data_IF_714208756599
#
_entry.id   IF_714208756599
#
_cell.length_a   1.000
_cell.length_b   1.000
_cell.length_c   1.000
_cell.angle_alpha   90.00
_cell.angle_beta   90.00
_cell.angle_gamma   90.00
#
_symmetry.space_group_name_H-M   'P 1'
#
loop_
_entity.id
_entity.type
_entity.pdbx_description
1 polymer ?
#
# COMPACT_ATOMS: atom_id res chain seq x y z
N UNK A 1 14.70 -13.43 17.16
CA UNK A 1 13.53 -13.77 18.23
C UNK A 1 12.67 -13.35 16.97
N UNK A 2 11.60 -14.40 16.84
CA UNK A 2 10.68 -14.65 15.52
C UNK A 2 9.44 -13.16 15.90
N UNK A 3 9.57 -12.88 14.58
CA UNK A 3 8.55 -11.69 14.80
C UNK A 3 7.19 -11.93 13.62
N UNK A 4 6.38 -11.49 13.59
CA UNK A 4 5.38 -11.75 12.91
C UNK A 4 4.56 -10.41 12.19
N UNK A 5 4.49 -10.25 10.48
CA UNK A 5 3.82 -9.00 10.35
C UNK A 5 3.08 -8.98 9.28
N UNK A 6 2.02 -8.07 8.63
CA UNK A 6 1.37 -8.37 7.24
C UNK A 6 1.76 -7.66 6.91
N UNK A 7 2.67 -7.98 5.56
CA UNK A 7 3.30 -7.77 4.59
C UNK A 7 2.34 -7.58 2.81
N UNK A 8 2.82 -6.99 2.26
CA UNK A 8 2.57 -6.86 0.65
C UNK A 8 3.97 -7.04 -0.25
N UNK A 9 3.85 -7.43 -1.38
CA UNK A 9 4.87 -7.73 -2.69
C UNK A 9 6.00 -8.40 -1.62
N UNK A 10 5.65 -9.07 -1.10
CA UNK A 10 7.07 -10.21 -0.95
C UNK A 10 7.61 -11.17 -2.21
N UNK A 11 8.52 -11.22 -2.67
CA UNK A 11 9.22 -12.09 -3.83
C UNK A 11 8.71 -11.40 -5.04
N UNK A 12 8.36 -11.68 -5.92
CA UNK A 12 7.88 -11.47 -6.90
C UNK A 12 7.51 -10.06 -7.35
N UNK A 13 7.61 -9.37 -8.42
CA UNK A 13 7.03 -8.01 -8.52
C UNK A 13 7.36 -7.74 -9.53
N UNK A 14 6.37 -6.53 -10.26
CA UNK A 14 6.14 -6.13 -11.50
C UNK A 14 7.97 -5.33 -12.34
N UNK A 15 7.65 -5.50 -13.18
CA UNK A 15 9.38 -4.70 -13.71
C UNK A 15 9.67 -3.18 -13.43
N UNK A 16 8.69 -2.81 -13.80
CA UNK A 16 8.86 -1.19 -13.28
C UNK A 16 8.75 -1.08 -12.08
N UNK A 17 8.29 -2.03 -10.67
CA UNK A 17 8.76 -1.49 -9.81
C UNK A 17 10.17 -1.99 -9.16
N UNK A 18 10.77 -3.07 -9.74
CA UNK A 18 12.11 -3.76 -9.65
C UNK A 18 13.04 -2.43 -10.33
N UNK A 19 12.81 -1.96 -11.07
CA UNK A 19 13.55 -0.77 -12.00
C UNK A 19 13.73 0.16 -11.31
N UNK A 20 12.74 1.09 -10.85
CA UNK A 20 12.49 1.97 -10.01
C UNK A 20 13.40 1.78 -8.69
N UNK A 21 13.17 0.98 -7.71
CA UNK A 21 13.30 0.34 -6.63
C UNK A 21 15.30 0.25 -6.68
N UNK A 22 15.75 -0.59 -7.65
CA UNK A 22 17.16 -0.80 -8.25
C UNK A 22 18.17 0.72 -8.40
N UNK A 23 17.10 1.15 -9.25
CA UNK A 23 18.04 3.23 -9.70
C UNK A 23 17.92 3.78 -8.38
N UNK A 24 17.13 3.59 -7.51
CA UNK A 24 17.07 4.44 -6.24
C UNK A 24 18.21 3.63 -5.23
N UNK A 25 18.27 2.21 -5.32
CA UNK A 25 19.94 1.41 -4.61
C UNK A 25 20.97 1.72 -5.12
N UNK A 26 21.37 2.15 -7.00
CA UNK A 26 22.16 2.62 -7.28
C UNK A 26 22.75 3.90 -6.85
N UNK A 27 21.91 5.16 -7.04
CA UNK A 27 21.78 6.11 -6.23
C UNK A 27 21.88 6.72 -5.03
N UNK A 28 21.78 5.79 -4.50
CA UNK A 28 22.33 5.25 -3.04
C UNK A 28 23.57 5.04 -3.28
N UNK A 29 24.11 3.90 -3.41
CA UNK A 29 25.33 3.73 -3.16
C UNK A 29 26.29 4.51 -4.19
N UNK A 30 25.97 5.06 -5.17
CA UNK A 30 26.40 5.98 -5.85
C UNK A 30 27.25 7.08 -4.96
N UNK A 31 26.38 7.50 -4.19
CA UNK A 31 26.56 8.37 -3.27
C UNK A 31 27.26 8.52 -2.00
N UNK A 32 26.90 6.89 -0.94
CA UNK A 32 27.35 6.77 0.04
C UNK A 32 28.77 5.66 -0.14
N UNK A 33 29.04 5.29 -0.97
CA UNK A 33 30.40 4.24 -1.48
C UNK A 33 29.51 2.66 -0.98
N UNK A 34 31.03 2.14 -0.02
CA UNK A 34 30.80 0.75 0.14
C UNK A 34 29.88 0.88 1.35
N UNK A 35 29.25 1.91 2.07
CA UNK A 35 28.15 2.22 3.49
C UNK A 35 26.92 1.89 2.97
N UNK A 36 26.63 1.54 2.03
CA UNK A 36 24.90 0.83 1.95
C UNK A 36 24.93 -0.46 1.48
N UNK A 37 24.42 -1.25 2.22
CA UNK A 37 24.16 -2.37 1.92
C UNK A 37 22.69 -2.58 1.11
N UNK A 38 22.26 -2.78 -0.75
CA UNK A 38 21.25 -2.58 -0.71
C UNK A 38 20.82 -4.22 -0.39
N UNK A 39 19.15 -4.08 -0.29
CA UNK A 39 18.33 -5.70 0.07
C UNK A 39 18.47 -5.97 -1.80
N UNK A 40 18.62 -7.34 -1.81
CA UNK A 40 18.12 -8.01 -2.42
C UNK A 40 16.65 -7.86 -2.62
N UNK A 41 16.18 -7.95 -4.22
CA UNK A 41 14.87 -7.73 -4.57
C UNK A 41 13.91 -8.08 -4.34
N UNK A 42 13.66 -9.91 -3.97
CA UNK A 42 12.52 -10.04 -3.82
C UNK A 42 12.38 -10.20 -2.16
N UNK A 43 13.68 -9.40 -1.38
CA UNK A 43 13.12 -9.80 -0.18
C UNK A 43 12.28 -8.27 0.61
N UNK A 44 12.76 -7.25 -0.61
CA UNK A 44 11.61 -6.01 -0.81
C UNK A 44 10.43 -5.88 -0.42
N UNK A 45 9.82 -5.44 0.73
CA UNK A 45 8.36 -5.60 0.75
C UNK A 45 7.79 -4.20 1.03
N UNK A 46 6.44 -3.93 0.84
CA UNK A 46 5.89 -3.48 1.84
C UNK A 46 5.35 -3.51 3.45
N UNK A 47 5.47 -3.09 4.40
CA UNK A 47 4.91 -3.19 5.64
C UNK A 47 3.09 -2.49 5.85
N UNK A 48 2.56 -3.46 5.81
CA UNK A 48 1.24 -3.30 6.00
C UNK A 48 1.04 -2.52 7.54
N UNK A 49 1.22 -3.83 8.44
CA UNK A 49 0.64 -3.59 9.54
C UNK A 49 1.98 -4.81 10.77
N UNK A 50 2.57 -4.17 11.88
CA UNK A 50 3.81 -4.60 12.83
C UNK A 50 2.55 -6.15 13.12
N UNK A 51 2.45 -6.96 13.75
CA UNK A 51 2.13 -7.80 14.97
C UNK A 51 2.86 -8.13 15.68
N UNK A 52 3.51 -7.63 16.02
CA UNK A 52 4.77 -7.85 17.09
C UNK A 52 4.17 -7.96 18.72
N UNK A 53 4.62 -8.98 19.29
CA UNK A 53 3.95 -9.50 20.47
C UNK A 53 5.07 -8.95 21.88
N UNK A 54 4.29 -8.70 22.83
CA UNK A 54 5.19 -8.83 23.80
C UNK A 54 5.66 -10.18 24.03
N UNK A 55 6.90 -10.40 24.47
CA UNK A 55 7.93 -11.52 24.70
C UNK A 55 7.20 -11.98 26.07
N UNK A 56 7.30 -13.31 26.07
CA UNK A 56 6.72 -14.29 27.29
C UNK A 56 5.36 -13.85 27.35
N UNK A 57 4.84 -13.42 26.74
CA UNK A 57 2.98 -13.59 26.76
C UNK A 57 2.45 -14.70 25.41
N UNK A 58 1.33 -15.06 25.78
CA UNK A 58 0.54 -15.91 24.35
C UNK A 58 -0.24 -14.42 23.58
N UNK A 59 0.44 -13.88 22.66
CA UNK A 59 0.97 -13.47 21.71
C UNK A 59 -0.30 -11.36 21.92
N UNK A 60 -0.12 -10.93 23.27
CA UNK A 60 -0.13 -9.94 23.56
C UNK A 60 0.68 -8.76 22.60
N UNK A 61 -0.51 -8.18 22.26
CA UNK A 61 0.72 -6.89 21.40
C UNK A 61 1.35 -5.88 21.65
N UNK A 62 2.63 -5.58 21.01
CA UNK A 62 3.55 -4.63 21.88
C UNK A 62 3.26 -3.52 21.92
N UNK A 63 2.99 -2.59 21.12
CA UNK A 63 2.28 -1.64 20.90
C UNK A 63 1.21 -0.71 21.82
N UNK A 64 0.09 -1.74 22.39
CA UNK A 64 -0.93 -1.61 23.05
C UNK A 64 0.15 -1.48 24.19
N UNK A 65 0.92 -2.64 24.98
CA UNK A 65 1.63 -2.50 25.90
C UNK A 65 2.55 -1.22 26.01
N UNK A 66 2.99 -0.87 25.41
CA UNK A 66 4.37 0.34 25.29
C UNK A 66 3.64 1.64 25.50
N UNK A 67 2.80 1.61 24.45
CA UNK A 67 2.04 3.45 24.50
C UNK A 67 0.53 3.44 24.79
N UNK A 68 0.05 2.48 25.14
CA UNK A 68 -1.32 2.45 26.01
C UNK A 68 -1.32 1.78 27.36
N UNK A 69 -0.22 1.41 27.89
CA UNK A 69 -0.06 0.51 29.07
C UNK A 69 -1.39 -0.54 29.02
N UNK A 70 -1.50 -1.34 28.00
CA UNK A 70 -3.01 -1.91 27.85
C UNK A 70 -2.30 -3.53 27.66
N UNK A 71 -2.30 -4.70 28.27
CA UNK A 71 -2.34 -5.96 27.92
C UNK A 71 -3.47 -6.57 27.35
N UNK A 72 -3.35 -6.82 26.04
CA UNK A 72 -4.19 -7.26 25.03
C UNK A 72 -4.04 -8.43 24.56
N UNK A 73 -4.38 -9.90 24.12
CA UNK A 73 -4.52 -10.82 23.13
C UNK A 73 -4.49 -9.96 21.93
N UNK A 74 -3.92 -10.36 21.14
CA UNK A 74 -4.05 -9.94 19.65
C UNK A 74 -5.13 -10.88 19.05
N UNK A 75 -6.34 -10.58 18.50
CA UNK A 75 -6.95 -11.64 17.31
C UNK A 75 -6.62 -11.14 15.70
N UNK A 76 -5.49 -11.82 15.75
CA UNK A 76 -4.95 -11.81 13.93
C UNK A 76 -5.87 -12.48 13.53
N UNK A 77 -6.31 -13.60 13.47
CA UNK A 77 -7.29 -14.41 13.12
C UNK A 77 -8.46 -13.79 12.53
N UNK A 78 -9.42 -13.27 13.63
CA UNK A 78 -10.81 -12.43 12.97
C UNK A 78 -10.24 -10.65 12.29
N UNK A 79 -8.71 -10.30 12.92
CA UNK A 79 -8.32 -9.48 12.21
C UNK A 79 -8.00 -9.76 9.95
N UNK A 80 -7.51 -10.57 10.30
CA UNK A 80 -7.11 -11.53 8.65
C UNK A 80 -8.60 -11.61 8.15
N UNK A 81 -9.23 -12.30 8.74
CA UNK A 81 -10.63 -12.65 8.16
C UNK A 81 -11.67 -11.01 7.63
N UNK A 82 -11.83 -10.58 8.65
CA UNK A 82 -12.07 -9.46 8.40
C UNK A 82 -11.09 -8.51 7.29
N UNK A 83 -10.26 -8.53 7.13
CA UNK A 83 -9.81 -8.08 6.03
C UNK A 83 -9.75 -8.90 4.36
N UNK A 84 -10.18 -9.42 4.23
CA UNK A 84 -10.68 -10.76 3.31
C UNK A 84 -11.95 -10.56 2.72
N UNK A 85 -12.59 -9.61 3.39
CA UNK A 85 -14.37 -9.66 3.58
C UNK A 85 -14.09 -8.35 3.28
N UNK A 86 -13.32 -7.38 3.46
CA UNK A 86 -13.46 -6.22 3.57
C UNK A 86 -13.27 -5.58 2.23
N UNK A 87 -14.41 -4.28 2.25
CA UNK A 87 -13.80 -3.33 0.59
C UNK A 87 -12.45 -2.36 0.66
N UNK A 88 -11.84 -2.83 1.62
CA UNK A 88 -10.71 -1.93 1.16
C UNK A 88 -9.43 -2.75 0.71
N UNK A 89 -9.51 -4.00 0.34
CA UNK A 89 -8.89 -4.49 -0.75
C UNK A 89 -9.90 -5.10 -1.80
N UNK A 90 -9.91 -5.05 -3.05
CA UNK A 90 -8.04 -4.64 -3.29
C UNK A 90 -7.94 -2.98 -3.49
N UNK A 91 -6.98 -2.05 -3.42
CA UNK A 91 -6.68 -1.54 -3.59
C UNK A 91 -5.24 -0.60 -4.54
N UNK A 92 -5.43 0.52 -5.06
CA UNK A 92 -4.39 1.06 -5.95
C UNK A 92 -3.20 1.77 -4.97
N UNK A 93 -1.95 1.53 -5.11
CA UNK A 93 -0.43 2.41 -4.99
C UNK A 93 -0.40 2.74 -6.22
N UNK A 94 0.25 4.20 -5.74
CA UNK A 94 1.39 5.32 -6.73
C UNK A 94 2.78 5.17 -5.70
N UNK A 95 3.58 4.85 -6.56
CA UNK A 95 4.96 4.96 -5.87
C UNK A 95 5.90 5.84 -7.05
N UNK A 96 6.76 6.95 -6.89
CA UNK A 96 7.11 8.46 -7.46
C UNK A 96 6.03 8.79 -8.27
N UNK A 97 6.63 9.55 -8.98
CA UNK A 97 5.72 10.37 -10.30
C UNK A 97 5.43 11.88 -9.46
N UNK A 98 5.60 12.27 -7.79
CA UNK A 98 4.72 13.21 -7.03
C UNK A 98 5.82 14.40 -7.25
N UNK A 99 5.05 14.86 -8.06
CA UNK A 99 5.50 16.83 -8.25
C UNK A 99 6.16 17.28 -7.15
N UNK A 100 7.05 18.45 -7.27
CA UNK A 100 7.44 19.56 -5.97
C UNK A 100 5.78 20.22 -6.27
N UNK A 101 4.99 20.18 -5.77
CA UNK A 101 3.56 20.69 -5.07
C UNK A 101 3.15 20.78 -4.12
N UNK A 102 1.99 21.26 -3.80
CA UNK A 102 1.29 21.34 -2.91
C UNK A 102 0.32 20.46 -3.02
N UNK A 103 -0.07 18.88 -2.03
CA UNK A 103 -1.08 17.98 -2.10
C UNK A 103 -2.05 18.00 -1.24
N UNK A 104 -3.12 17.54 -1.07
CA UNK A 104 -4.70 17.61 -0.68
C UNK A 104 -4.11 16.68 1.22
N UNK A 105 -3.41 16.66 1.42
CA UNK A 105 -2.45 15.59 2.10
C UNK A 105 -0.89 15.83 2.71
N UNK A 106 -0.56 15.50 4.04
CA UNK A 106 0.52 15.13 3.88
C UNK A 106 1.46 13.76 4.60
N UNK A 107 2.20 13.48 4.57
CA UNK A 107 2.66 12.33 5.60
C UNK A 107 3.41 12.50 6.66
N UNK A 108 3.29 12.27 7.66
CA UNK A 108 3.83 13.03 8.90
C UNK A 108 4.28 14.53 8.94
N UNK A 109 3.60 15.14 8.33
CA UNK A 109 4.00 16.39 8.06
C UNK A 109 4.65 16.94 7.36
N UNK A 110 4.86 16.03 6.12
CA UNK A 110 5.90 16.05 4.75
C UNK A 110 5.12 16.45 3.44
N UNK A 111 5.40 16.84 2.91
CA UNK A 111 4.74 16.77 1.30
C UNK A 111 4.92 15.71 0.40
N UNK A 112 4.32 14.94 -0.38
CA UNK A 112 4.65 13.68 -0.87
C UNK A 112 5.98 13.54 -1.83
N UNK A 113 6.10 14.78 -2.47
CA UNK A 113 7.43 14.65 -2.65
C UNK A 113 8.72 14.67 -1.97
N UNK A 114 8.76 15.37 -1.08
CA UNK A 114 9.46 15.42 0.77
C UNK A 114 9.73 14.06 0.69
N UNK A 115 8.39 13.40 1.28
CA UNK A 115 8.53 12.39 2.16
C UNK A 115 8.85 10.42 1.06
N UNK A 116 8.50 10.71 -0.70
CA UNK A 116 8.85 9.90 -1.67
C UNK A 116 9.76 8.67 -1.13
N UNK A 117 10.91 9.51 -0.66
CA UNK A 117 12.48 8.61 -0.70
C UNK A 117 12.71 9.58 1.01
N UNK A 118 12.94 8.89 2.32
CA UNK A 118 13.45 8.95 3.56
C UNK A 118 14.30 8.20 4.07
N UNK A 119 16.07 8.72 4.35
CA UNK A 119 16.69 8.18 5.58
C UNK A 119 15.92 8.10 7.12
N UNK A 120 16.02 7.07 7.41
CA UNK A 120 15.53 6.80 8.63
C UNK A 120 15.73 5.65 9.61
N UNK A 121 16.74 6.51 10.77
CA UNK A 121 17.65 5.76 11.35
C UNK A 121 18.84 5.16 10.55
N UNK A 122 19.25 3.75 10.63
CA UNK A 122 20.03 3.45 9.30
C UNK A 122 19.49 2.53 8.09
N UNK A 123 18.16 2.98 7.89
CA UNK A 123 17.69 2.59 6.67
C UNK A 123 17.03 3.53 5.57
N UNK A 124 17.25 2.99 4.46
CA UNK A 124 16.72 3.48 3.26
C UNK A 124 15.72 3.33 3.02
N UNK A 125 14.93 4.39 2.76
CA UNK A 125 13.15 3.80 2.36
C UNK A 125 12.55 4.74 1.23
N UNK A 126 11.83 4.31 0.29
CA UNK A 126 10.46 4.56 -0.67
C UNK A 126 9.43 4.84 -0.06
N UNK A 127 8.81 5.33 -0.72
CA UNK A 127 6.79 5.48 -0.11
C UNK A 127 6.03 5.54 -1.34
N UNK A 128 5.14 4.90 -1.37
CA UNK A 128 4.16 5.37 -1.94
C UNK A 128 2.77 5.22 -1.13
N UNK A 129 1.39 5.39 -1.67
CA UNK A 129 0.49 5.78 -1.39
C UNK A 129 -0.79 5.14 -1.74
N UNK A 130 -1.79 4.73 -1.46
CA UNK A 130 -3.36 4.44 -1.89
C UNK A 130 -3.35 5.96 -2.86
N UNK A 131 -3.84 5.36 -3.95
CA UNK A 131 -4.58 6.03 -5.20
C UNK A 131 -5.90 5.34 -5.30
N UNK A 132 -6.86 6.49 -5.81
CA UNK A 132 -7.86 5.88 -6.05
C UNK A 132 -8.71 4.40 -5.94
N UNK A 133 -9.78 4.37 -4.61
CA UNK A 133 -10.59 3.26 -5.09
C UNK A 133 -11.46 3.67 -5.99
N UNK A 134 -11.15 2.43 -6.93
CA UNK A 134 -12.81 2.40 -7.59
C UNK A 134 -14.00 1.65 -6.59
N UNK A 135 -15.39 2.67 -6.81
CA UNK A 135 -15.96 1.62 -6.29
C UNK A 135 -16.48 0.42 -6.97
N UNK A 136 -16.26 -0.74 -6.34
CA UNK A 136 -16.70 -1.58 -7.04
C UNK A 136 -18.26 -1.62 -6.83
N UNK A 137 -19.18 -0.99 -8.01
CA UNK A 137 -20.47 -0.94 -8.15
C UNK A 137 -21.36 -1.40 -7.02
N UNK A 138 -21.53 -0.71 -5.70
CA UNK A 138 -22.56 0.03 -5.17
C UNK A 138 -23.13 1.55 -5.50
N UNK A 139 -24.38 0.94 -6.57
CA UNK A 139 -25.17 1.95 -6.73
C UNK A 139 -25.86 2.23 -5.38
N UNK A 140 -25.36 3.52 -5.05
CA UNK A 140 -26.29 4.44 -4.25
C UNK A 140 -27.79 3.87 -5.05
N UNK A 141 -28.36 3.03 -4.15
CA UNK A 141 -30.02 2.88 -4.35
C UNK A 141 -30.20 3.91 -3.08
N UNK A 142 -30.92 5.12 -3.63
CA UNK A 142 -31.67 6.10 -2.93
C UNK A 142 -32.85 5.24 -2.05
N UNK A 143 -32.76 5.26 -1.20
CA UNK A 143 -34.14 5.29 -0.66
C UNK A 143 -35.43 5.71 -1.01
N UNK A 144 -36.32 5.69 -1.74
CA UNK A 144 -37.36 6.41 -1.83
C UNK A 144 -37.54 6.67 -3.50
N UNK A 145 -37.67 5.31 -3.93
CA UNK A 145 -38.94 5.24 -4.49
C UNK A 145 -39.64 4.22 -4.84
N UNK A 146 -41.40 4.27 -3.97
CA UNK A 146 -41.88 3.02 -4.22
C UNK A 146 -42.86 3.01 -5.43
N UNK A 147 -42.32 2.23 -6.45
CA UNK A 147 -42.63 1.75 -7.58
C UNK A 147 -43.79 1.10 -7.60
N UNK A 148 -45.03 2.01 -7.65
CA UNK A 148 -46.43 1.51 -7.68
C UNK A 148 -46.61 0.75 -9.48
N UNK A 149 -46.73 -0.53 -8.65
CA UNK A 149 -47.27 -1.44 -9.60
C UNK A 149 -48.44 -1.35 -10.52
N UNK A 150 -48.12 -0.76 -11.32
CA UNK A 150 -50.13 -1.04 -12.12
C UNK A 150 -49.89 -2.72 -13.15
N UNK A 151 -51.30 -3.36 -12.65
CA UNK A 151 -51.98 -4.37 -13.51
C UNK A 151 -52.68 -4.01 -14.83
N UNK A 152 -51.52 -4.25 -15.83
CA UNK A 152 -53.07 -4.71 -16.70
C UNK A 152 -51.88 -6.19 -17.48
N UNK A 153 -52.82 -7.30 -17.61
CA UNK A 153 -54.06 -7.61 -19.04
C UNK A 153 -53.91 -6.58 -20.07
N UNK A 154 -52.86 -7.44 -20.90
CA UNK A 154 -53.39 -9.23 -21.30
C UNK A 154 -53.63 -8.65 -22.66
N UNK A 155 -52.94 -8.81 -23.71
CA UNK A 155 -53.20 -9.83 -25.12
C UNK A 155 -51.90 -9.38 -26.24
N UNK A 156 -52.03 -10.32 -27.11
CA UNK A 156 -51.11 -10.76 -27.70
C UNK A 156 -51.08 -10.01 -29.70
N UNK A 157 -49.99 -9.62 -29.85
CA UNK A 157 -49.84 -9.28 -31.77
C UNK A 157 -48.45 -9.51 -31.81
N UNK A 158 -48.02 -10.31 -33.04
CA UNK A 158 -47.01 -10.48 -33.37
C UNK A 158 -46.51 -9.08 -34.35
N UNK A 159 -45.87 -8.98 -34.31
CA UNK A 159 -45.34 -7.82 -35.84
C UNK A 159 -43.66 -7.23 -35.82
N UNK A 160 -43.18 -7.54 -37.40
CA UNK A 160 -42.18 -7.52 -37.69
C UNK A 160 -41.41 -6.41 -36.90
N UNK A 161 -40.15 -6.93 -36.92
CA UNK A 161 -38.79 -5.66 -36.72
C UNK A 161 -38.36 -5.83 -37.66
N UNK A 162 -38.38 -4.09 -38.74
CA UNK A 162 -37.49 -4.08 -39.76
C UNK A 162 -36.28 -3.25 -39.59
N UNK A 163 -35.14 -3.86 -39.22
CA UNK A 163 -33.85 -3.66 -39.38
C UNK A 163 -33.11 -2.48 -40.31
N UNK A 164 -32.78 -1.23 -39.77
CA UNK A 164 -32.35 -0.06 -40.75
C UNK A 164 -30.77 0.01 -40.63
N UNK A 165 -30.39 -0.45 -41.87
CA UNK A 165 -28.84 -0.17 -42.35
C UNK A 165 -28.11 1.15 -42.02
N UNK A 166 -26.96 1.27 -41.47
CA UNK A 166 -26.10 2.05 -41.83
C UNK A 166 -25.96 3.33 -40.68
N UNK A 167 -24.67 3.46 -40.33
CA UNK A 167 -24.25 4.72 -39.67
C UNK A 167 -23.02 4.51 -39.98
N UNK A 168 -22.49 5.47 -40.58
CA UNK A 168 -21.08 5.50 -41.07
C UNK A 168 -20.21 6.43 -40.12
N UNK A 169 -19.34 6.54 -40.03
CA UNK A 169 -18.36 7.84 -38.98
C UNK A 169 -16.81 7.41 -40.01
N UNK A 170 -16.51 8.34 -40.92
CA UNK A 170 -14.87 8.67 -41.15
C UNK A 170 -14.81 9.68 -40.23
N UNK A 171 -13.74 9.07 -39.43
CA UNK A 171 -12.70 10.07 -38.74
C UNK A 171 -12.24 11.68 -39.98
N UNK A 172 -12.19 12.88 -39.61
CA UNK A 172 -11.44 13.61 -39.80
C UNK A 172 -9.79 13.16 -39.61
N UNK A 173 -8.90 13.74 -40.28
CA UNK A 173 -7.62 13.99 -40.19
C UNK A 173 -7.17 15.08 -40.10
N UNK A 174 -6.50 15.55 -39.00
CA UNK A 174 -5.52 16.45 -38.82
C UNK A 174 -6.06 17.76 -38.43
N UNK A 175 -5.37 18.03 -37.35
CA UNK A 175 -4.93 19.33 -37.19
C UNK A 175 -3.64 19.41 -35.97
N UNK A 176 -2.52 19.06 -36.37
CA UNK A 176 -1.18 19.44 -35.52
C UNK A 176 -1.04 20.76 -34.66
N UNK A 177 -0.93 20.97 -33.20
CA UNK A 177 -0.45 21.91 -32.46
C UNK A 177 -0.21 21.09 -31.27
N UNK A 178 1.64 21.73 -31.12
CA UNK A 178 2.01 21.70 -30.19
C UNK A 178 2.22 20.73 -28.48
N UNK A 179 2.99 20.31 -28.31
CA UNK A 179 3.48 20.16 -27.04
C UNK A 179 3.27 21.19 -26.10
N UNK A 180 1.84 20.84 -24.80
CA UNK A 180 2.02 21.08 -23.58
C UNK A 180 1.90 20.05 -22.62
N UNK A 181 2.34 19.43 -22.30
CA UNK A 181 2.40 18.20 -20.95
C UNK A 181 1.23 18.40 -19.87
N UNK A 182 0.00 18.59 -20.64
CA UNK A 182 -0.95 18.55 -19.61
C UNK A 182 -1.52 17.71 -19.10
N UNK A 183 -0.52 16.79 -18.03
CA UNK A 183 -1.37 15.61 -16.88
C UNK A 183 -2.15 16.28 -16.15
N UNK A 184 -3.53 15.96 -16.66
CA UNK A 184 -4.75 16.32 -16.00
C UNK A 184 -4.30 16.49 -14.30
N UNK A 185 -4.07 17.65 -13.31
CA UNK A 185 -3.69 17.63 -12.45
C UNK A 185 -5.27 17.07 -11.35
N UNK A 186 -5.38 15.59 -10.27
CA UNK A 186 -6.51 14.95 -10.03
C UNK A 186 -6.85 15.75 -8.83
N UNK A 187 -7.90 16.75 -9.11
CA UNK A 187 -8.71 17.12 -7.51
C UNK A 187 -9.08 16.18 -6.44
N UNK A 188 -8.38 15.87 -5.70
CA UNK A 188 -8.92 15.37 -3.97
C UNK A 188 -8.34 13.55 -4.68
N UNK A 189 -7.24 12.69 -4.81
CA UNK A 189 -6.67 11.76 -5.27
C UNK A 189 -6.22 10.49 -4.22
N UNK A 190 -6.14 10.68 -3.66
CA UNK A 190 -5.52 9.94 -2.24
C UNK A 190 -6.18 9.41 -1.08
N UNK A 191 -6.98 8.07 -1.12
CA UNK A 191 -7.70 7.63 0.06
C UNK A 191 -7.18 7.54 1.40
N UNK A 192 -7.28 7.29 2.21
CA UNK A 192 -6.47 7.06 3.80
C UNK A 192 -6.90 5.46 3.80
N UNK A 193 -6.80 5.06 2.57
CA UNK A 193 -6.77 3.11 2.79
C UNK A 193 -5.80 2.51 3.79
N UNK A 194 -4.92 2.88 3.46
CA UNK A 194 -3.88 1.87 4.41
C UNK A 194 -3.76 2.50 6.23
N UNK A 195 -4.21 3.89 6.47
CA UNK A 195 -4.93 4.23 7.49
C UNK A 195 -6.13 3.77 8.34
N UNK A 196 -6.89 3.52 7.62
CA UNK A 196 -8.05 2.97 7.68
C UNK A 196 -8.35 1.59 8.15
N UNK A 197 -7.24 0.82 7.36
CA UNK A 197 -7.04 -0.69 8.02
C UNK A 197 -6.10 -0.85 8.88
N UNK A 198 -5.28 0.05 9.25
CA UNK A 198 -4.29 0.24 10.70
C UNK A 198 -5.61 0.43 11.78
N UNK A 199 -6.60 1.19 11.25
CA UNK A 199 -7.23 2.07 12.67
C UNK A 199 -8.37 0.89 13.16
N UNK A 200 -8.95 -0.44 12.00
CA UNK A 200 -9.83 -1.21 11.71
C UNK A 200 -9.36 -2.60 13.11
N UNK A 201 -8.10 -2.69 12.09
CA UNK A 201 -7.22 -3.16 13.16
C UNK A 201 -7.01 -3.57 15.04
N UNK A 202 -7.27 -2.00 15.09
CA UNK A 202 -7.51 -1.86 16.63
C UNK A 202 -8.86 -2.48 17.98
N UNK A 203 -9.50 -2.96 16.68
CA UNK A 203 -10.68 -3.34 17.47
C UNK A 203 -10.46 -4.79 17.35
N UNK A 204 -9.56 -5.57 16.78
CA UNK A 204 -8.71 -6.79 17.10
C UNK A 204 -7.67 -6.93 18.06
N UNK A 205 -7.44 -5.86 18.81
CA UNK A 205 -6.46 -5.52 20.52
C UNK A 205 -4.84 -5.63 19.12
N UNK A 206 -4.72 -5.06 18.42
CA UNK A 206 -4.04 -4.85 16.94
C UNK A 206 -3.58 -3.27 17.06
N UNK A 207 -2.35 -2.70 17.32
CA UNK A 207 -1.79 -1.22 17.51
C UNK A 207 -0.81 -1.33 16.84
N UNK A 208 -0.80 -0.39 15.49
CA UNK A 208 0.35 0.10 14.61
C UNK A 208 1.23 0.74 15.19
N UNK A 209 2.95 0.88 14.99
CA UNK A 209 3.49 1.62 15.89
C UNK A 209 3.28 2.90 15.86
N UNK A 210 3.09 3.35 14.51
CA UNK A 210 2.57 5.02 14.20
C UNK A 210 0.93 5.23 14.62
N UNK A 211 0.44 4.62 15.37
CA UNK A 211 -0.80 4.77 15.86
C UNK A 211 -1.04 4.91 17.29
N UNK A 212 0.12 5.64 18.09
CA UNK A 212 0.17 6.09 19.25
C UNK A 212 -0.89 6.61 19.96
N UNK A 213 -1.71 7.37 19.06
CA UNK A 213 -2.95 8.36 19.70
C UNK A 213 -4.13 7.83 18.55
N UNK A 214 -5.26 8.48 18.87
CA UNK A 214 -6.37 8.21 18.32
C UNK A 214 -5.83 9.05 17.21
N UNK A 215 -5.66 10.39 17.28
CA UNK A 215 -5.49 11.70 16.05
C UNK A 215 -4.14 11.08 14.63
N UNK A 216 -3.47 10.19 15.15
CA UNK A 216 -2.31 9.94 14.63
C UNK A 216 -2.89 9.41 13.28
N UNK A 217 -2.37 9.61 12.29
CA UNK A 217 -2.69 9.16 10.44
C UNK A 217 -1.24 8.59 10.28
N UNK A 218 -1.92 7.24 9.41
CA UNK A 218 -0.57 7.03 9.01
C UNK A 218 -0.47 6.05 7.07
N UNK A 219 -1.30 6.59 6.39
CA UNK A 219 -1.13 6.33 5.30
C UNK A 219 -0.61 5.67 4.58
N UNK A 220 1.12 5.22 4.71
CA UNK A 220 2.08 5.16 4.41
C UNK A 220 2.05 3.68 4.05
N UNK A 221 2.63 3.48 2.31
CA UNK A 221 3.00 2.00 1.85
C UNK A 221 4.70 2.30 1.75
N UNK A 222 5.51 1.90 2.66
CA UNK A 222 6.51 1.74 2.47
C UNK A 222 7.66 0.57 2.78
N UNK A 223 9.07 1.08 1.58
CA UNK A 223 9.32 -0.38 0.63
C UNK A 223 10.79 0.41 1.65
N UNK A 224 11.89 -1.00 2.60
CA UNK A 224 12.51 -0.36 3.31
C UNK A 224 13.62 -1.16 1.66
N UNK A 225 14.60 -0.17 1.11
CA UNK A 225 15.95 -1.02 0.44
C UNK A 225 16.83 -1.28 0.73
N UNK A 226 17.38 -1.08 1.59
CA UNK A 226 18.72 -1.09 1.81
C UNK A 226 18.91 -0.41 3.37
N UNK A 227 20.34 -0.97 3.95
CA UNK A 227 21.06 -0.56 5.25
C UNK A 227 22.14 0.17 4.72
N UNK A 228 22.21 1.50 5.84
CA UNK A 228 23.02 2.31 5.91
C UNK A 228 24.24 2.69 6.91
N UNK A 229 25.41 2.81 7.10
CA UNK A 229 26.07 3.50 8.69
C UNK A 229 25.22 5.05 9.01
N UNK A 230 24.55 5.55 9.55
CA UNK A 230 24.10 6.62 9.58
C UNK A 230 25.60 7.17 10.19
N UNK A 231 26.22 6.92 10.91
CA UNK A 231 27.61 7.94 11.67
C UNK A 231 28.61 8.52 10.36
N UNK A 232 28.11 7.83 9.32
CA UNK A 232 29.56 8.01 7.90
C UNK A 232 28.92 9.10 6.97
N UNK A 233 27.62 9.41 7.18
CA UNK A 233 27.17 10.14 6.21
C UNK A 233 26.67 11.70 7.64
N UNK A 234 27.04 12.86 6.82
CA UNK A 234 26.61 13.94 7.26
C UNK A 234 25.62 14.41 7.29
N UNK A 235 24.97 15.44 7.89
CA UNK A 235 23.56 15.88 7.87
C UNK A 235 23.59 16.61 6.52
N UNK A 236 24.35 17.07 5.93
CA UNK A 236 24.34 17.81 5.03
C UNK A 236 24.37 16.32 3.48
N UNK A 237 25.49 15.88 3.55
CA UNK A 237 25.12 14.52 2.82
C UNK A 237 23.44 13.83 2.74
N UNK A 238 23.22 13.48 4.06
CA UNK A 238 22.01 13.23 4.03
C UNK A 238 20.75 13.76 3.28
N UNK A 239 20.97 15.55 3.63
CA UNK A 239 19.69 16.10 2.76
C UNK A 239 19.91 16.22 1.56
N UNK A 240 21.31 15.98 0.77
CA UNK A 240 21.38 16.15 -0.10
C UNK A 240 20.92 14.66 -0.73
N UNK A 241 21.34 13.78 -0.67
CA UNK A 241 20.74 11.99 -1.05
C UNK A 241 19.59 11.99 -1.06
N UNK A 242 18.54 12.78 -0.04
CA UNK A 242 16.95 12.66 0.01
C UNK A 242 16.85 13.60 -1.43
N UNK A 243 16.80 14.83 -0.98
CA UNK A 243 16.94 15.38 -2.55
C UNK A 243 17.18 15.33 -3.41
N UNK A 244 18.46 14.59 -4.22
CA UNK A 244 18.55 13.90 -5.46
C UNK A 244 17.41 12.77 -6.04
N UNK A 245 17.21 12.17 -4.32
CA UNK A 245 16.11 10.59 -4.98
C UNK A 245 14.74 11.19 -5.16
N UNK A 246 14.49 12.23 -3.91
CA UNK A 246 12.85 12.63 -4.65
C UNK A 246 12.96 13.67 -5.73
N UNK A 247 14.11 14.07 -6.42
CA UNK A 247 13.89 14.89 -7.50
C UNK A 247 13.92 13.77 -8.61
N UNK A 248 14.51 12.91 -8.72
CA UNK A 248 14.71 11.35 -9.65
C UNK A 248 13.13 10.61 -9.46
N UNK A 249 13.02 10.09 -8.61
CA UNK A 249 11.23 9.98 -8.23
C UNK A 249 10.20 10.79 -8.66
N UNK A 250 10.12 12.09 -8.50
CA UNK A 250 9.37 12.84 -9.33
C UNK A 250 9.52 12.61 -10.82
N UNK A 251 10.42 13.07 -11.32
CA UNK A 251 10.57 13.25 -12.79
C UNK A 251 10.42 11.59 -12.97
N UNK A 252 10.55 10.61 -12.61
CA UNK A 252 9.92 9.65 -12.80
C UNK A 252 8.38 9.04 -13.42
N UNK A 253 8.21 8.72 -14.12
CA UNK A 253 6.89 7.82 -14.39
C UNK A 253 6.52 7.09 -13.38
N UNK A 254 5.26 7.32 -12.83
CA UNK A 254 4.63 6.75 -11.42
C UNK A 254 4.45 5.05 -11.80
N UNK A 255 4.74 4.19 -10.69
CA UNK A 255 4.83 3.01 -10.61
C UNK A 255 3.19 2.92 -10.19
N UNK A 256 2.21 2.06 -11.00
CA UNK A 256 1.10 1.98 -10.18
C UNK A 256 0.47 0.38 -10.48
N UNK A 257 0.42 0.15 -9.45
CA UNK A 257 0.02 -1.29 -9.10
C UNK A 257 -1.46 -1.57 -8.02
N UNK A 258 -2.00 -2.92 -8.98
CA UNK A 258 -2.99 -3.10 -7.92
C UNK A 258 -2.66 -3.87 -6.61
N UNK A 259 -2.95 -3.94 -4.98
CA UNK A 259 -2.69 -4.39 -3.99
C UNK A 259 -3.61 -5.37 -3.63
N UNK A 260 -3.30 -6.76 -4.09
CA UNK A 260 -4.99 -7.74 -3.83
C UNK A 260 -4.75 -8.66 -2.77
N UNK A 261 -5.48 -9.54 -2.27
CA UNK A 261 -5.39 -10.37 -1.71
C UNK A 261 -4.11 -11.42 -1.38
N UNK A 262 -3.75 -11.28 -3.17
CA UNK A 262 -2.72 -12.38 -3.82
C UNK A 262 -1.38 -11.93 -2.91
N UNK A 263 -1.60 -10.27 -2.91
CA UNK A 263 -0.28 -9.48 -2.97
C UNK A 263 -0.05 -9.72 -0.73
N UNK A 264 -1.16 -9.85 -0.44
CA UNK A 264 -1.12 -9.35 1.01
C UNK A 264 -0.27 -10.93 1.96
N UNK A 265 0.72 -10.64 2.76
CA UNK A 265 1.13 -12.15 3.21
C UNK A 265 1.32 -11.79 4.48
N UNK A 266 1.01 -12.66 5.91
CA UNK A 266 1.52 -12.99 6.83
C UNK A 266 3.10 -13.59 6.85
N UNK A 267 4.00 -12.82 7.05
CA UNK A 267 5.20 -13.09 7.00
C UNK A 267 5.95 -13.43 8.86
N UNK A 268 6.72 -14.50 9.46
CA UNK A 268 7.26 -14.69 10.39
C UNK A 268 8.79 -14.92 10.01
N UNK A 269 9.44 -14.29 10.89
CA UNK A 269 10.94 -14.06 10.74
C UNK A 269 11.50 -14.01 11.70
N UNK A 270 13.32 -13.99 11.74
CA UNK A 270 14.08 -13.84 12.84
C UNK A 270 15.06 -12.93 13.08
N UNK A 271 14.87 -11.96 11.59
CA UNK A 271 15.76 -10.93 11.28
C UNK A 271 15.10 -9.72 9.80
N UNK A 272 14.53 -9.29 10.46
CA UNK A 272 13.44 -7.88 10.15
C UNK A 272 14.59 -7.04 8.55
N UNK A 273 15.40 -7.59 8.44
CA UNK A 273 15.57 -7.61 6.77
C UNK A 273 14.68 -8.66 5.72
N UNK A 274 14.12 -9.83 6.65
CA UNK A 274 13.27 -10.80 5.74
C UNK A 274 14.28 -11.76 4.71
N UNK A 275 15.27 -11.80 4.83
CA UNK A 275 16.09 -12.51 3.59
C UNK A 275 15.23 -13.08 2.99
N UNK A 276 15.25 -13.55 2.31
CA UNK A 276 14.68 -15.30 1.83
C UNK A 276 14.52 -16.49 2.35
N UNK A 277 15.47 -17.08 2.75
CA UNK A 277 16.39 -17.82 2.95
C UNK A 277 15.87 -18.56 4.47
N UNK A 278 15.46 -17.43 5.21
CA UNK A 278 15.14 -17.38 6.70
C UNK A 278 13.66 -16.72 6.69
N UNK A 279 12.52 -16.26 5.54
CA UNK A 279 11.32 -15.83 6.42
C UNK A 279 10.64 -16.67 5.49
N UNK A 280 9.42 -17.26 6.76
CA UNK A 280 8.28 -17.93 5.97
C UNK A 280 7.13 -16.89 5.86
N UNK A 281 6.97 -17.30 5.05
CA UNK A 281 5.62 -16.01 4.39
C UNK A 281 4.08 -16.97 3.84
N UNK A 282 2.70 -17.06 4.33
CA UNK A 282 1.72 -17.10 3.46
C UNK A 282 0.95 -16.35 3.35
N UNK A 283 0.51 -16.13 1.72
CA UNK A 283 -0.60 -15.42 1.18
C UNK A 283 -2.00 -15.71 2.22
N UNK A 284 -2.43 -13.75 1.67
CA UNK A 284 -4.06 -14.20 2.92
C UNK A 284 -5.46 -14.94 1.83
N UNK A 285 -4.59 -15.01 0.57
CA UNK A 285 -5.38 -16.08 -0.24
C UNK A 285 -5.85 -17.09 0.35
N UNK A 286 -4.65 -17.39 0.77
CA UNK A 286 -4.40 -19.15 1.51
C UNK A 286 -5.19 -19.38 2.64
N UNK A 287 -6.19 -19.89 2.15
CA UNK A 287 -7.09 -21.15 3.09
C UNK A 287 -6.67 -21.90 4.33
N UNK A 288 -4.66 -21.97 4.25
CA UNK A 288 -3.99 -22.67 5.34
C UNK A 288 -3.85 -21.81 6.65
N UNK A 289 -4.18 -20.45 6.37
CA UNK A 289 -3.91 -19.35 7.32
C UNK A 289 -4.76 -19.82 8.69
N UNK A 290 -5.00 -20.46 9.04
CA UNK A 290 -5.65 -21.09 10.02
C UNK A 290 -5.22 -20.06 11.77
N UNK A 291 -6.17 -20.58 12.38
CA UNK A 291 -6.15 -20.23 14.09
C UNK A 291 -4.70 -20.88 14.57
N UNK A 292 -5.14 -22.44 14.05
CA UNK A 292 -4.01 -22.99 14.61
C UNK A 292 -2.40 -22.73 14.05
N UNK A 293 -2.04 -22.53 13.22
CA UNK A 293 -1.32 -21.91 12.16
C UNK A 293 -0.78 -20.34 12.83
N UNK A 294 -1.39 -19.52 13.09
CA UNK A 294 -1.03 -18.40 13.35
C UNK A 294 -0.75 -18.56 14.78
N UNK A 295 -1.21 -19.07 15.86
CA UNK A 295 -0.50 -19.17 17.13
C UNK A 295 0.33 -20.01 17.05
N UNK A 296 0.70 -20.82 16.55
CA UNK A 296 1.82 -21.72 16.53
C UNK A 296 3.27 -20.69 16.09
N UNK A 297 2.93 -19.80 15.18
CA UNK A 297 3.83 -18.96 14.73
C UNK A 297 4.69 -17.79 15.62
N UNK A 298 4.04 -17.63 16.88
CA UNK A 298 4.63 -16.94 18.41
C UNK A 298 4.95 -17.68 19.48
N UNK A 299 4.94 -19.38 19.28
CA UNK A 299 4.94 -20.40 20.24
C UNK A 299 7.14 -20.53 20.20
N UNK A 300 7.37 -19.90 19.44
CA UNK A 300 8.86 -19.72 19.29
C UNK A 300 10.08 -19.11 20.25
#
# INVERSE_FOLDING_TARGET
>A
MRQVTLISLYGEKSLELVNLIHQCQKMIAGITGIEFTPYDLPQIHATILGLEQVIGTPMHNLNLAKYQNLSKKMDVCGFLNWLRISDYVPFQIQVGGFDDCDYDFTSRGQRPYERSFSLQGNKAVIMGWPIRHLPLGVSEKRRGEISKQTRRRGEAETRRIQVPRKISFTPPLGETSSNNSNFPQPASSYPNTLDQIRKAAQSFNILHAYHRTPADVDNDFYFRIGLFNPETIDDSSKKSLEKSISEFLSKTTPVIFEVTLANLCVASYDDEKLPVNSTTFWSLQDNLLTQELICSLYES
#
